data_IF_332141958999
#
_entry.id   IF_332141958999
#
_cell.length_a   1.000
_cell.length_b   1.000
_cell.length_c   1.000
_cell.angle_alpha   90.00
_cell.angle_beta   90.00
_cell.angle_gamma   90.00
#
_symmetry.space_group_name_H-M   'P 1'
#
loop_
_entity.id
_entity.type
_entity.pdbx_description
1 polymer ?
#
# COMPACT_ATOMS: atom_id res chain seq x y z
N UNK A 1 7.65 9.13 -22.19
CA UNK A 1 8.42 7.72 -21.63
C UNK A 1 7.45 7.02 -20.49
N UNK A 2 7.63 5.99 -20.30
CA UNK A 2 6.84 5.02 -19.99
C UNK A 2 7.63 4.85 -18.32
N UNK A 3 7.56 4.38 -16.92
CA UNK A 3 7.49 4.52 -15.52
C UNK A 3 9.08 3.29 -15.55
N UNK A 4 8.60 2.68 -16.74
CA UNK A 4 10.13 1.65 -16.71
C UNK A 4 11.42 2.49 -17.42
N UNK A 5 11.07 2.77 -18.45
CA UNK A 5 12.27 3.54 -18.89
C UNK A 5 12.61 5.03 -18.41
N UNK A 6 11.22 5.96 -17.43
CA UNK A 6 12.18 6.74 -16.68
C UNK A 6 13.23 6.13 -15.22
N UNK A 7 12.76 4.77 -14.99
CA UNK A 7 13.64 4.56 -13.77
C UNK A 7 14.48 3.65 -14.35
N UNK A 8 14.89 3.57 -15.55
CA UNK A 8 16.43 3.32 -16.61
C UNK A 8 17.11 4.53 -16.48
N UNK A 9 17.01 5.96 -16.28
CA UNK A 9 17.88 7.01 -16.24
C UNK A 9 18.35 7.01 -15.12
N UNK A 10 19.87 6.96 -14.88
CA UNK A 10 20.68 7.49 -13.91
C UNK A 10 20.11 8.82 -12.92
N UNK A 11 20.20 8.84 -12.07
CA UNK A 11 19.55 9.92 -10.72
C UNK A 11 20.86 10.91 -11.07
N UNK A 12 22.12 10.50 -10.89
CA UNK A 12 23.13 11.25 -11.15
C UNK A 12 23.09 12.19 -12.45
N UNK A 13 22.54 11.71 -13.66
CA UNK A 13 22.48 12.23 -14.65
C UNK A 13 21.09 12.90 -14.96
N UNK A 14 20.17 12.54 -14.38
CA UNK A 14 18.93 13.53 -13.97
C UNK A 14 19.40 14.62 -13.68
N UNK A 15 19.81 14.58 -12.17
CA UNK A 15 20.17 15.58 -11.38
C UNK A 15 21.47 16.56 -11.97
N UNK A 16 22.28 16.27 -12.74
CA UNK A 16 23.11 16.64 -13.56
C UNK A 16 22.61 17.60 -14.79
N UNK A 17 21.79 16.78 -15.42
CA UNK A 17 20.58 17.96 -16.08
C UNK A 17 19.51 19.06 -15.55
N UNK A 18 19.39 18.81 -13.97
CA UNK A 18 18.84 20.72 -13.30
C UNK A 18 19.96 20.86 -12.71
N UNK A 19 21.15 21.03 -13.04
CA UNK A 19 21.89 21.48 -13.05
C UNK A 19 23.30 21.75 -11.11
N UNK A 20 22.46 20.12 -10.82
CA UNK A 20 22.88 19.49 -9.90
C UNK A 20 24.12 18.66 -10.06
N UNK A 21 25.40 19.34 -9.73
CA UNK A 21 26.47 18.01 -9.01
C UNK A 21 27.01 18.01 -7.74
N UNK A 22 27.11 16.66 -7.53
CA UNK A 22 28.02 16.14 -6.65
C UNK A 22 28.66 16.79 -5.67
N UNK A 23 28.64 16.87 -4.31
CA UNK A 23 30.14 17.67 -3.99
C UNK A 23 31.14 16.62 -3.00
N UNK A 24 30.75 15.67 -2.90
CA UNK A 24 31.52 14.50 -3.12
C UNK A 24 30.94 13.37 -3.29
N UNK A 25 32.32 11.70 -2.89
CA UNK A 25 31.67 10.60 -3.41
C UNK A 25 31.77 9.79 -2.70
N UNK A 26 31.41 8.77 -2.25
CA UNK A 26 32.26 8.05 -1.47
C UNK A 26 31.69 6.30 -1.15
N UNK A 27 32.21 6.02 -2.07
CA UNK A 27 31.54 4.32 -2.58
C UNK A 27 31.08 4.86 -3.98
N UNK A 28 29.60 3.60 -3.31
CA UNK A 28 28.52 3.79 -4.24
C UNK A 28 27.58 4.93 -4.27
N UNK A 29 27.99 5.66 -3.42
CA UNK A 29 27.48 7.37 -3.07
C UNK A 29 27.38 8.48 -3.14
N UNK A 30 26.95 9.34 -4.07
CA UNK A 30 27.18 10.39 -4.08
C UNK A 30 26.77 11.52 -3.40
N UNK A 31 27.09 12.38 -2.71
CA UNK A 31 26.66 13.36 -1.88
C UNK A 31 26.42 14.56 -2.53
N UNK A 32 25.44 15.62 -2.67
CA UNK A 32 25.15 16.27 -3.20
C UNK A 32 24.51 17.33 -2.15
N UNK A 33 24.69 19.02 -2.18
CA UNK A 33 23.14 19.85 -1.21
C UNK A 33 21.71 19.55 -1.87
N UNK A 34 21.47 19.79 -0.85
CA UNK A 34 19.43 19.20 -1.31
C UNK A 34 19.02 20.25 -2.51
N UNK A 35 18.19 19.56 -3.23
CA UNK A 35 18.04 20.16 -4.35
C UNK A 35 16.44 20.85 -4.03
N UNK A 36 15.95 20.95 -3.09
CA UNK A 36 15.01 21.59 -2.24
C UNK A 36 15.43 22.42 -1.53
N UNK A 37 16.32 22.56 -0.75
CA UNK A 37 16.35 23.88 -0.33
C UNK A 37 18.47 24.54 -0.29
N UNK A 38 18.21 25.60 0.16
CA UNK A 38 19.53 25.58 0.34
C UNK A 38 20.23 25.48 1.47
N UNK A 39 21.75 25.10 1.29
CA UNK A 39 21.98 24.44 2.57
C UNK A 39 23.65 24.76 2.28
N UNK A 40 24.05 24.50 3.46
CA UNK A 40 25.63 24.41 3.68
C UNK A 40 26.98 23.76 3.12
N UNK A 41 25.87 22.62 4.10
CA UNK A 41 26.24 21.27 4.04
C UNK A 41 25.50 20.21 2.94
N UNK A 42 26.35 18.74 2.42
CA UNK A 42 25.76 18.16 1.62
C UNK A 42 25.40 17.12 2.54
N UNK A 43 23.49 17.11 2.42
CA UNK A 43 22.84 16.15 3.07
C UNK A 43 21.85 15.48 2.37
N UNK A 44 22.00 15.21 0.63
CA UNK A 44 21.34 14.32 -0.32
C UNK A 44 21.94 13.45 -0.91
N UNK A 45 21.92 12.14 -0.55
CA UNK A 45 22.23 11.28 -1.16
C UNK A 45 22.11 10.47 -2.25
N UNK A 46 22.63 9.78 -3.48
CA UNK A 46 22.16 9.08 -4.27
C UNK A 46 23.34 8.06 -4.17
N UNK A 47 22.26 6.42 -4.50
CA UNK A 47 23.36 5.40 -4.51
C UNK A 47 23.03 4.79 -6.01
N UNK A 48 24.49 4.93 -6.46
CA UNK A 48 24.69 5.03 -7.91
C UNK A 48 23.91 3.49 -8.30
N UNK A 49 24.62 2.22 -7.41
CA UNK A 49 24.10 0.81 -7.56
C UNK A 49 22.53 0.78 -7.61
N UNK A 50 21.83 1.01 -6.58
CA UNK A 50 20.59 0.94 -6.48
C UNK A 50 19.64 1.89 -7.05
N UNK A 51 20.55 2.62 -8.27
CA UNK A 51 19.61 4.11 -8.21
C UNK A 51 18.57 4.70 -7.57
N UNK A 52 19.07 5.19 -6.24
CA UNK A 52 17.53 5.46 -5.25
C UNK A 52 18.20 7.18 -4.57
N UNK A 53 17.68 7.85 -4.71
CA UNK A 53 18.55 8.74 -3.31
C UNK A 53 17.56 8.73 -2.40
N UNK A 54 18.24 9.67 -1.35
CA UNK A 54 17.88 9.76 -0.02
C UNK A 54 18.23 11.37 0.56
N UNK A 55 17.44 11.80 1.12
CA UNK A 55 17.69 13.78 1.66
C UNK A 55 17.25 13.41 3.18
N UNK A 56 18.54 13.79 3.93
CA UNK A 56 18.27 13.59 5.12
C UNK A 56 17.78 14.55 6.07
N UNK A 57 17.42 15.95 5.53
CA UNK A 57 17.23 16.91 6.10
C UNK A 57 15.56 16.90 5.97
N UNK A 58 14.75 16.28 4.82
CA UNK A 58 13.35 16.10 5.26
C UNK A 58 13.05 14.47 5.23
N UNK A 59 14.16 13.61 5.58
CA UNK A 59 14.23 12.57 5.96
C UNK A 59 12.91 11.15 4.77
N UNK A 60 13.15 11.85 3.42
CA UNK A 60 12.62 10.80 2.51
C UNK A 60 13.56 10.82 1.57
N UNK A 61 13.35 9.40 0.32
CA UNK A 61 13.55 8.94 -0.39
C UNK A 61 13.09 8.65 -1.52
N UNK A 62 13.46 7.61 -2.64
CA UNK A 62 13.02 7.20 -3.51
C UNK A 62 14.12 7.10 -4.88
N UNK A 63 13.25 6.91 -6.17
CA UNK A 63 13.68 6.73 -7.63
C UNK A 63 13.66 7.61 -8.12
N UNK A 64 13.66 8.27 -9.48
CA UNK A 64 13.17 9.25 -9.99
C UNK A 64 11.91 10.02 -9.73
N UNK A 65 11.09 9.14 -9.88
CA UNK A 65 9.64 9.77 -10.00
C UNK A 65 9.51 10.33 -8.48
N UNK A 66 10.10 9.56 -7.37
CA UNK A 66 9.88 10.40 -6.29
C UNK A 66 10.38 11.71 -5.92
N UNK A 67 11.57 11.69 -6.83
CA UNK A 67 12.71 13.08 -7.13
C UNK A 67 11.96 14.12 -7.98
N UNK A 68 11.23 13.73 -8.90
CA UNK A 68 10.48 14.17 -9.37
C UNK A 68 9.01 14.90 -9.07
N UNK A 69 8.05 13.97 -8.08
CA UNK A 69 7.46 14.65 -7.05
C UNK A 69 7.31 15.54 -6.71
N UNK A 70 8.74 15.13 -5.93
CA UNK A 70 9.20 16.53 -4.63
C UNK A 70 9.95 17.59 -5.65
N UNK A 71 10.59 17.62 -6.77
CA UNK A 71 10.80 18.94 -7.04
C UNK A 71 9.71 19.58 -7.80
N UNK A 72 8.49 19.07 -8.59
CA UNK A 72 7.81 19.24 -9.37
C UNK A 72 6.62 20.03 -8.06
N UNK A 73 6.33 19.66 -6.85
CA UNK A 73 5.56 19.15 -6.16
C UNK A 73 3.85 18.85 -6.41
N UNK A 74 4.30 17.69 -7.50
CA UNK A 74 3.18 17.03 -8.82
C UNK A 74 3.15 15.34 -7.88
N UNK A 75 1.95 15.03 -8.04
CA UNK A 75 1.58 13.67 -7.75
C UNK A 75 1.05 12.67 -9.20
N UNK A 76 0.76 13.53 -9.99
CA UNK A 76 0.17 12.89 -11.45
C UNK A 76 1.42 12.08 -12.03
N UNK A 77 1.71 11.07 -12.25
CA UNK A 77 2.54 10.28 -12.90
C UNK A 77 2.73 10.60 -14.02
N UNK A 78 1.43 10.91 -15.51
CA UNK A 78 1.79 11.71 -16.70
C UNK A 78 2.36 12.59 -16.73
N UNK A 79 2.09 13.72 -15.88
CA UNK A 79 2.84 15.13 -15.66
C UNK A 79 4.26 14.93 -15.47
N UNK A 80 4.53 13.85 -14.78
CA UNK A 80 6.08 13.73 -14.05
C UNK A 80 6.78 13.00 -14.84
N UNK A 81 6.19 12.11 -15.93
CA UNK A 81 6.97 11.27 -17.00
C UNK A 81 7.28 12.54 -17.81
N UNK A 82 6.68 13.24 -18.21
CA UNK A 82 6.73 14.26 -19.34
C UNK A 82 7.58 15.31 -19.12
N UNK A 83 7.92 15.88 -17.62
CA UNK A 83 8.83 16.67 -16.81
C UNK A 83 10.08 15.78 -16.89
N UNK A 84 9.91 14.42 -16.45
CA UNK A 84 11.44 13.82 -16.35
C UNK A 84 12.24 13.87 -18.13
N UNK A 85 11.35 13.60 -19.40
CA UNK A 85 11.32 13.57 -20.51
C UNK A 85 12.25 14.31 -21.05
N UNK A 86 11.35 16.01 -20.71
CA UNK A 86 12.05 17.06 -21.18
C UNK A 86 13.31 17.48 -20.71
N UNK A 87 13.74 16.83 -19.26
CA UNK A 87 14.78 17.33 -18.49
C UNK A 87 16.08 16.57 -19.38
N UNK A 88 15.78 15.33 -20.16
CA UNK A 88 16.78 14.21 -20.55
C UNK A 88 16.08 14.01 -22.11
N UNK A 89 16.47 14.83 -23.12
CA UNK A 89 16.29 14.83 -24.25
C UNK A 89 17.30 13.62 -24.94
N UNK A 90 18.26 13.70 -24.40
CA UNK A 90 19.79 12.94 -25.09
C UNK A 90 20.01 11.72 -24.41
N UNK A 91 19.07 11.59 -23.33
CA UNK A 91 18.89 10.32 -22.68
C UNK A 91 18.32 9.40 -23.09
N UNK A 92 18.90 8.50 -24.01
CA UNK A 92 17.99 7.53 -24.82
C UNK A 92 18.12 5.88 -23.85
N UNK A 93 17.03 5.84 -23.21
CA UNK A 93 17.15 4.04 -22.55
C UNK A 93 17.89 3.43 -23.54
N UNK A 94 19.00 2.41 -23.39
CA UNK A 94 19.38 1.52 -23.60
C UNK A 94 18.66 0.41 -24.29
N UNK A 95 17.67 0.42 -25.24
CA UNK A 95 16.61 -0.66 -25.74
C UNK A 95 17.14 -2.09 -25.66
N UNK A 96 17.37 -2.97 -24.62
CA UNK A 96 17.50 -4.21 -24.52
C UNK A 96 15.78 -4.32 -24.50
N UNK A 97 16.09 -5.29 -26.13
CA UNK A 97 15.12 -5.90 -26.81
C UNK A 97 14.73 -7.10 -25.77
N UNK A 98 13.87 -7.16 -24.27
CA UNK A 98 13.04 -7.79 -23.57
C UNK A 98 12.13 -7.83 -24.42
N UNK A 99 11.42 -9.11 -24.80
CA UNK A 99 9.83 -9.33 -25.63
C UNK A 99 9.36 -8.71 -24.56
N UNK A 100 8.39 -8.09 -25.19
CA UNK A 100 7.63 -6.92 -24.82
C UNK A 100 6.47 -7.90 -24.25
N UNK A 101 6.87 -8.06 -22.70
CA UNK A 101 5.28 -8.61 -22.24
C UNK A 101 4.45 -7.57 -22.48
N UNK A 102 3.50 -7.42 -23.39
CA UNK A 102 2.83 -6.50 -23.28
C UNK A 102 1.99 -6.31 -22.08
N UNK A 103 2.36 -5.28 -21.30
CA UNK A 103 1.50 -4.74 -20.19
C UNK A 103 0.07 -4.44 -20.72
N UNK A 104 -0.54 -5.22 -20.31
CA UNK A 104 -2.31 -5.25 -21.10
C UNK A 104 -2.45 -3.55 -20.27
N UNK A 105 -3.33 -3.17 -20.53
CA UNK A 105 -3.66 -1.82 -20.30
C UNK A 105 -4.55 -2.25 -18.90
N UNK A 106 -4.35 -1.18 -17.52
CA UNK A 106 -5.17 -1.90 -16.67
C UNK A 106 -6.30 -2.68 -16.62
N UNK A 107 -6.46 -3.83 -16.70
CA UNK A 107 -7.75 -4.67 -17.47
C UNK A 107 -9.10 -4.29 -16.76
N UNK A 108 -9.06 -3.59 -15.97
CA UNK A 108 -10.46 -3.28 -15.65
C UNK A 108 -10.71 -1.74 -15.84
N UNK A 109 -12.04 -2.07 -17.23
CA UNK A 109 -13.12 -1.26 -17.72
C UNK A 109 -14.17 -0.90 -16.99
N UNK A 110 -14.49 -0.05 -17.92
CA UNK A 110 -15.81 0.06 -17.26
C UNK A 110 -16.12 0.11 -15.54
N UNK A 111 -15.24 1.04 -14.39
CA UNK A 111 -15.20 1.03 -13.53
C UNK A 111 -16.45 1.79 -12.71
N UNK A 112 -17.25 1.67 -12.07
CA UNK A 112 -18.34 1.79 -11.05
C UNK A 112 -18.14 2.19 -9.70
N UNK A 113 -18.51 3.08 -9.10
CA UNK A 113 -18.35 2.84 -7.72
C UNK A 113 -19.64 3.14 -7.29
N UNK A 114 -20.07 2.72 -6.16
CA UNK A 114 -21.46 1.70 -5.70
C UNK A 114 -21.68 2.31 -4.09
N UNK A 115 -22.43 3.06 -3.54
CA UNK A 115 -22.63 1.92 -2.04
C UNK A 115 -22.57 0.70 -1.89
N UNK A 116 -21.73 0.38 -0.18
CA UNK A 116 -22.05 -0.79 -0.47
C UNK A 116 -23.09 -1.57 -0.03
N UNK A 117 -23.72 -2.42 -0.81
CA UNK A 117 -25.16 -2.93 -1.09
C UNK A 117 -25.44 -4.12 -1.25
N UNK A 118 -24.25 -5.18 -2.18
CA UNK A 118 -24.31 -6.56 -3.04
C UNK A 118 -24.43 -7.42 -1.58
N UNK A 119 -25.76 -7.99 -1.82
CA UNK A 119 -25.91 -9.56 -0.41
C UNK A 119 -24.66 -10.24 -0.24
N UNK A 120 -24.49 -10.99 -1.44
CA UNK A 120 -23.09 -11.56 -1.77
C UNK A 120 -21.42 -10.75 -1.05
N UNK A 121 -21.27 -9.58 -0.50
CA UNK A 121 -20.01 -8.74 -0.39
C UNK A 121 -20.58 -8.93 1.19
N UNK A 122 -21.82 -8.26 1.72
CA UNK A 122 -22.29 -8.00 3.04
C UNK A 122 -22.02 -9.55 3.72
N UNK A 123 -22.40 -10.87 2.67
CA UNK A 123 -22.59 -12.22 3.34
C UNK A 123 -21.07 -12.59 3.83
N UNK A 124 -20.35 -11.87 2.58
CA UNK A 124 -18.70 -12.45 3.01
C UNK A 124 -18.12 -11.43 3.98
N UNK A 125 -18.39 -9.91 4.51
CA UNK A 125 -18.18 -9.46 5.33
C UNK A 125 -18.37 -10.22 6.73
N UNK A 126 -19.78 -10.29 6.94
CA UNK A 126 -20.21 -11.56 8.07
C UNK A 126 -20.05 -12.46 7.79
N UNK A 127 -19.22 -13.78 7.05
CA UNK A 127 -18.78 -14.52 6.99
C UNK A 127 -17.38 -14.35 7.63
N UNK A 128 -16.67 -13.71 7.94
CA UNK A 128 -15.08 -13.09 8.00
C UNK A 128 -15.81 -12.35 9.63
N UNK A 129 -16.83 -12.60 9.87
CA UNK A 129 -16.63 -11.58 11.41
C UNK A 129 -16.92 -10.50 11.73
N UNK A 130 -17.11 -9.47 10.29
CA UNK A 130 -16.94 -7.61 10.46
C UNK A 130 -18.80 -7.45 10.18
N UNK A 131 -17.95 -6.12 11.46
CA UNK A 131 -19.61 -5.76 11.34
C UNK A 131 -20.09 -4.57 10.15
N UNK A 132 -20.87 -5.24 10.02
CA UNK A 132 -21.58 -4.53 8.63
C UNK A 132 -22.01 -3.47 8.13
N UNK A 133 -22.76 -2.76 8.76
CA UNK A 133 -22.49 -1.10 9.47
C UNK A 133 -21.18 -0.61 9.48
N UNK A 134 -19.84 -0.89 9.80
CA UNK A 134 -18.98 -0.60 9.79
C UNK A 134 -18.48 -0.10 8.58
N UNK A 135 -18.40 -1.90 8.13
CA UNK A 135 -17.80 -1.38 7.22
C UNK A 135 -18.37 -1.05 5.89
N UNK A 136 -19.85 -0.68 5.72
CA UNK A 136 -20.66 0.04 4.34
C UNK A 136 -20.30 1.45 4.88
N UNK A 137 -19.97 2.14 5.98
CA UNK A 137 -19.64 3.41 6.54
C UNK A 137 -17.67 3.69 5.97
N UNK A 138 -17.07 2.48 5.97
CA UNK A 138 -15.27 2.33 5.40
C UNK A 138 -15.35 2.11 3.88
N UNK A 139 -16.12 1.68 3.66
CA UNK A 139 -15.76 1.16 2.28
C UNK A 139 -17.02 1.30 0.85
N UNK A 140 -17.13 0.91 -0.35
CA UNK A 140 -17.45 1.09 -1.33
C UNK A 140 -18.13 -0.07 -2.02
N UNK A 141 -18.43 -0.85 -3.01
CA UNK A 141 -18.77 -1.53 -3.61
C UNK A 141 -18.32 -0.53 -5.53
N UNK A 142 -17.41 -1.89 -5.74
CA UNK A 142 -16.71 -1.70 -6.78
C UNK A 142 -17.20 -2.09 -7.97
N UNK A 143 -17.82 -1.88 -8.81
CA UNK A 143 -17.69 -2.83 -9.98
C UNK A 143 -16.59 -2.76 -11.13
N UNK A 144 -16.52 -3.66 -12.08
CA UNK A 144 -15.57 -3.49 -13.07
C UNK A 144 -15.95 -4.53 -13.96
N UNK A 145 -15.02 -4.51 -14.95
CA UNK A 145 -14.92 -5.33 -16.59
C UNK A 145 -13.49 -5.52 -16.02
N UNK A 146 -13.43 -6.77 -16.44
CA UNK A 146 -11.82 -7.61 -16.99
C UNK A 146 -12.21 -8.56 -17.83
N UNK A 147 -11.69 -8.68 -18.74
CA UNK A 147 -10.79 -9.72 -19.66
C UNK A 147 -13.16 -10.05 -20.73
N UNK A 148 -13.69 -9.12 -20.33
CA UNK A 148 -14.77 -9.13 -21.19
C UNK A 148 -15.79 -9.36 -20.03
N UNK A 149 -15.69 -10.27 -18.88
CA UNK A 149 -16.62 -10.27 -17.62
C UNK A 149 -16.65 -9.25 -16.87
N UNK A 150 -17.52 -9.16 -16.25
CA UNK A 150 -18.26 -8.30 -15.38
C UNK A 150 -17.66 -8.66 -13.68
N UNK A 151 -17.42 -8.21 -13.22
CA UNK A 151 -17.00 -8.62 -11.33
C UNK A 151 -17.24 -7.03 -10.65
N UNK A 152 -17.36 -8.01 -9.40
CA UNK A 152 -17.79 -6.61 -8.20
C UNK A 152 -16.97 -6.98 -6.90
N UNK A 153 -16.61 -6.26 -5.97
CA UNK A 153 -15.97 -6.47 -4.88
C UNK A 153 -16.22 -5.48 -3.98
N UNK A 154 -15.46 -5.59 -2.53
CA UNK A 154 -15.33 -4.39 -1.77
C UNK A 154 -14.36 -3.66 -2.27
N UNK A 155 -14.87 -2.32 -2.06
CA UNK A 155 -13.49 -1.54 -2.22
C UNK A 155 -13.24 -0.82 -1.30
N UNK A 156 -11.79 -0.61 -0.70
CA UNK A 156 -11.43 0.41 0.47
C UNK A 156 -10.72 1.31 0.06
N UNK A 157 -10.97 2.70 -0.51
CA UNK A 157 -9.89 3.59 -0.84
C UNK A 157 -8.98 3.81 -0.17
N UNK A 158 -7.72 4.53 -0.93
CA UNK A 158 -6.23 4.50 -0.73
C UNK A 158 -6.09 5.73 -1.04
N UNK A 159 -5.02 6.74 -0.64
CA UNK A 159 -4.50 8.03 -0.25
C UNK A 159 -4.46 8.61 -2.16
N UNK A 160 -4.27 7.58 -2.82
CA UNK A 160 -3.64 8.49 -4.28
C UNK A 160 -4.85 7.98 -5.09
N UNK A 161 -6.01 7.77 -4.61
CA UNK A 161 -7.20 7.67 -5.63
C UNK A 161 -7.72 6.05 -6.30
N UNK A 162 -6.74 5.14 -5.75
CA UNK A 162 -7.04 3.85 -5.88
C UNK A 162 -7.65 3.34 -4.98
N UNK A 163 -8.36 1.98 -5.45
CA UNK A 163 -9.00 1.11 -4.51
C UNK A 163 -8.53 -0.40 -4.32
N UNK A 164 -8.29 -1.19 -3.26
CA UNK A 164 -7.81 -2.34 -2.41
C UNK A 164 -9.24 -2.99 -2.64
N UNK A 165 -9.39 -3.68 -3.32
CA UNK A 165 -10.57 -4.96 -3.85
C UNK A 165 -10.51 -6.24 -3.16
N UNK A 166 -11.65 -6.43 -2.30
CA UNK A 166 -11.64 -7.71 -2.01
C UNK A 166 -13.11 -8.24 -2.46
N UNK A 167 -13.04 -10.01 -2.76
CA UNK A 167 -14.40 -10.28 -2.30
C UNK A 167 -14.65 -11.56 -1.91
N UNK A 168 -14.95 -12.76 -1.94
CA UNK A 168 -14.73 -14.10 -1.19
C UNK A 168 -13.69 -14.45 -2.78
N UNK A 169 -13.30 -14.04 -3.39
CA UNK A 169 -12.95 -15.37 -4.59
C UNK A 169 -11.58 -14.41 -5.18
N UNK A 170 -11.03 -13.61 -4.51
CA UNK A 170 -10.15 -12.60 -5.10
C UNK A 170 -9.80 -11.43 -4.31
N UNK A 171 -8.61 -10.94 -3.91
CA UNK A 171 -8.44 -9.96 -3.32
C UNK A 171 -6.98 -9.09 -4.81
N UNK A 172 -7.08 -7.76 -4.49
CA UNK A 172 -6.63 -6.75 -5.79
C UNK A 172 -6.55 -5.83 -5.48
N UNK A 173 -6.18 -4.72 -6.32
CA UNK A 173 -5.91 -3.49 -6.41
C UNK A 173 -6.41 -2.74 -7.61
N UNK A 174 -7.63 -1.72 -7.35
CA UNK A 174 -7.62 -1.02 -8.85
C UNK A 174 -6.24 0.05 -8.55
N UNK A 175 -5.35 0.55 -9.70
CA UNK A 175 -4.72 1.45 -9.08
C UNK A 175 -4.89 2.91 -9.64
N UNK A 176 -4.27 3.55 -8.72
CA UNK A 176 -3.00 3.75 -8.21
C UNK A 176 -2.79 3.17 -6.74
N UNK A 177 -1.91 1.84 -6.22
CA UNK A 177 -1.53 1.39 -5.18
C UNK A 177 -0.81 2.27 -3.86
N UNK A 178 -1.68 2.49 -3.53
CA UNK A 178 -1.02 3.39 -2.02
C UNK A 178 -1.56 2.92 -0.56
N UNK A 179 -0.87 3.48 0.53
CA UNK A 179 -1.45 3.64 1.68
C UNK A 179 -2.48 3.97 1.86
N UNK A 180 -3.78 3.81 2.79
CA UNK A 180 -4.84 4.70 3.01
C UNK A 180 -4.34 5.55 4.62
N UNK A 181 -4.87 6.59 4.80
CA UNK A 181 -4.59 7.76 5.86
C UNK A 181 -5.44 8.41 6.45
N UNK A 182 -6.15 7.27 7.49
CA UNK A 182 -7.97 7.97 8.38
C UNK A 182 -7.20 8.75 9.36
N UNK A 183 -7.40 10.13 8.85
CA UNK A 183 -7.19 11.39 9.75
C UNK A 183 -8.40 11.34 10.57
N UNK A 184 -8.85 12.26 11.88
CA UNK A 184 -9.68 12.33 12.73
C UNK A 184 -9.50 14.43 12.42
N UNK A 185 -10.61 14.93 12.41
CA UNK A 185 -10.15 16.28 12.15
C UNK A 185 -10.44 16.41 14.10
N UNK A 186 -9.32 17.77 14.77
CA UNK A 186 -9.39 18.57 16.33
C UNK A 186 -7.67 18.32 16.04
N UNK A 187 -7.75 18.57 17.42
CA UNK A 187 -6.11 18.43 17.56
C UNK A 187 -5.14 17.31 17.35
N UNK A 188 -3.89 17.59 17.11
CA UNK A 188 -2.99 16.34 16.46
C UNK A 188 -3.41 15.65 17.55
N UNK A 189 -3.70 14.58 16.91
CA UNK A 189 -3.31 13.02 17.75
C UNK A 189 -2.02 12.74 18.02
N UNK A 190 -1.65 11.93 18.77
CA UNK A 190 -0.33 11.45 19.08
C UNK A 190 0.22 9.80 18.86
N UNK A 191 -1.59 9.29 18.38
CA UNK A 191 -1.60 8.11 18.54
C UNK A 191 -2.19 7.41 17.09
N UNK A 192 -1.38 7.27 16.13
CA UNK A 192 -1.71 6.29 15.17
C UNK A 192 -1.52 4.49 15.71
N UNK A 193 -2.66 4.12 14.72
CA UNK A 193 -2.93 2.47 14.73
C UNK A 193 -2.58 1.79 13.01
N UNK A 194 -1.82 1.57 13.16
CA UNK A 194 -1.06 0.86 11.82
C UNK A 194 -1.57 -0.51 11.41
N UNK A 195 -2.39 -0.94 10.39
CA UNK A 195 -2.44 -2.18 9.88
C UNK A 195 -2.06 -2.49 8.72
N UNK A 196 -1.79 -3.94 8.03
CA UNK A 196 -1.01 -4.39 7.29
C UNK A 196 -2.28 -4.54 6.07
N UNK A 197 -3.59 -4.36 6.11
CA UNK A 197 -5.02 -5.01 5.39
C UNK A 197 -5.72 -4.21 5.79
N UNK A 198 -7.19 -3.48 4.91
CA UNK A 198 -7.93 -3.20 5.34
C UNK A 198 -9.20 -4.46 6.17
N UNK A 199 -9.09 -5.43 5.62
CA UNK A 199 -9.40 -6.39 6.42
C UNK A 199 -9.42 -6.34 8.11
N UNK A 200 -8.10 -6.27 8.80
CA UNK A 200 -7.40 -6.13 9.86
C UNK A 200 -8.15 -4.78 10.58
N UNK A 201 -8.29 -3.99 9.64
CA UNK A 201 -8.86 -2.97 9.95
C UNK A 201 -10.05 -2.59 10.79
N UNK A 202 -11.24 -3.37 9.59
CA UNK A 202 -12.71 -3.54 10.13
C UNK A 202 -12.81 -4.56 11.19
N UNK A 203 -11.87 -5.13 11.31
CA UNK A 203 -11.29 -6.29 12.70
C UNK A 203 -11.18 -5.67 13.81
N UNK A 204 -10.29 -4.99 13.71
CA UNK A 204 -9.90 -3.43 14.76
C UNK A 204 -11.31 -2.96 15.36
N UNK A 205 -12.22 -2.28 13.87
CA UNK A 205 -13.09 -1.52 14.38
C UNK A 205 -14.48 -2.16 15.17
N UNK A 206 -14.60 -3.64 14.75
CA UNK A 206 -15.79 -4.19 14.91
C UNK A 206 -15.40 -4.80 16.06
N UNK A 207 -13.91 -5.28 16.95
CA UNK A 207 -14.01 -5.85 18.07
C UNK A 207 -14.12 -4.19 19.26
N UNK A 208 -13.71 -3.40 18.67
CA UNK A 208 -14.00 -2.32 19.49
C UNK A 208 -15.31 -1.50 19.68
N UNK A 209 -15.97 -2.24 18.58
CA UNK A 209 -17.71 -1.99 18.67
C UNK A 209 -18.39 -2.90 20.00
N UNK A 210 -18.14 -3.90 19.73
CA UNK A 210 -18.44 -5.12 20.35
C UNK A 210 -18.23 -5.07 22.24
N UNK A 211 -16.38 -4.61 21.88
CA UNK A 211 -16.56 -3.80 23.56
C UNK A 211 -16.76 -3.09 24.20
N UNK A 212 -16.94 -1.78 23.71
CA UNK A 212 -17.96 -0.56 23.92
C UNK A 212 -18.78 -0.37 23.11
N UNK A 213 -19.71 -0.86 23.38
CA UNK A 213 -21.36 -0.45 22.33
C UNK A 213 -21.41 0.82 21.90
N UNK A 214 -21.30 1.63 23.41
CA UNK A 214 -22.21 3.10 23.48
C UNK A 214 -20.94 4.15 23.07
N UNK A 215 -19.99 4.14 23.22
CA UNK A 215 -18.76 4.81 22.98
C UNK A 215 -17.06 4.43 22.48
N UNK A 216 -17.34 3.79 21.29
CA UNK A 216 -16.60 2.97 20.72
C UNK A 216 -15.18 3.53 20.98
N UNK A 217 -15.04 5.28 20.79
CA UNK A 217 -13.89 5.97 20.49
C UNK A 217 -13.16 5.81 19.92
N UNK A 218 -13.76 5.66 17.91
CA UNK A 218 -12.77 5.50 16.94
C UNK A 218 -12.05 6.77 16.24
N UNK A 219 -12.19 8.11 17.26
CA UNK A 219 -11.93 9.12 16.97
C UNK A 219 -10.83 9.65 17.72
N UNK A 220 -10.15 8.38 18.79
CA UNK A 220 -9.15 9.04 19.70
C UNK A 220 -7.29 8.49 19.22
N UNK A 221 -7.80 7.70 17.78
CA UNK A 221 -6.54 7.77 17.64
C UNK A 221 -6.72 8.05 15.66
N UNK A 222 -5.92 8.20 15.10
CA UNK A 222 -5.46 8.17 13.71
C UNK A 222 -5.35 6.27 13.10
N UNK A 223 -5.53 6.34 11.99
CA UNK A 223 -5.34 4.91 11.54
C UNK A 223 -4.69 5.07 9.95
N UNK A 224 -3.50 4.23 10.00
CA UNK A 224 -2.84 3.87 8.78
C UNK A 224 -3.16 2.29 7.84
N UNK A 225 -3.61 2.10 6.98
CA UNK A 225 -3.64 1.00 6.69
C UNK A 225 -2.44 0.86 5.24
N UNK A 226 -1.70 0.07 5.49
CA UNK A 226 -0.56 -0.14 4.57
C UNK A 226 -1.21 -0.88 3.01
N UNK A 227 -2.05 -1.15 3.02
CA UNK A 227 -2.33 -2.16 2.06
C UNK A 227 -2.09 -3.07 1.03
N UNK A 228 -0.35 -3.18 1.65
CA UNK A 228 0.71 -3.94 1.55
C UNK A 228 2.04 -3.69 1.83
N UNK A 229 3.01 -4.83 2.65
CA UNK A 229 4.01 -4.63 3.21
C UNK A 229 4.98 -3.56 2.32
N UNK A 230 4.65 -3.96 1.39
CA UNK A 230 5.46 -3.13 0.38
C UNK A 230 5.47 -1.70 0.02
N UNK A 231 4.03 -1.28 1.00
CA UNK A 231 4.02 0.48 0.91
C UNK A 231 4.06 1.25 2.29
N UNK A 232 5.21 0.21 3.03
CA UNK A 232 5.76 0.56 3.97
C UNK A 232 6.31 1.81 4.27
N UNK A 233 7.42 1.89 3.12
CA UNK A 233 8.17 3.25 2.86
C UNK A 233 7.97 4.43 2.67
N UNK A 234 5.92 4.53 2.00
CA UNK A 234 5.04 5.62 1.90
C UNK A 234 4.74 5.46 3.32
N UNK A 235 4.52 5.17 4.16
CA UNK A 235 3.93 5.62 5.75
C UNK A 235 5.03 5.58 6.55
N UNK A 236 6.43 5.59 6.24
CA UNK A 236 7.09 6.62 6.77
C UNK A 236 7.61 7.84 7.40
N UNK A 237 7.30 8.90 6.48
CA UNK A 237 6.52 10.15 6.34
C UNK A 237 5.58 10.47 7.06
N UNK A 238 4.36 10.09 6.70
CA UNK A 238 3.28 10.72 7.86
C UNK A 238 3.44 10.03 9.30
N UNK A 239 4.04 8.90 9.11
CA UNK A 239 3.94 8.31 10.88
C UNK A 239 5.02 9.04 11.35
N UNK A 240 6.33 9.49 10.95
CA UNK A 240 6.76 10.69 11.74
C UNK A 240 6.16 11.67 12.70
N UNK A 241 5.32 12.21 11.90
CA UNK A 241 4.33 13.04 13.40
C UNK A 241 3.70 12.40 14.65
N UNK A 242 3.72 11.21 14.89
CA UNK A 242 2.87 10.21 15.80
C UNK A 242 3.83 9.96 16.74
N UNK A 243 3.51 10.35 18.28
CA UNK A 243 4.51 9.70 19.17
C UNK A 243 4.16 8.49 19.54
N UNK A 244 3.08 7.89 19.10
CA UNK A 244 2.82 6.48 19.60
C UNK A 244 2.33 5.76 18.17
N UNK A 245 3.07 4.82 17.75
CA UNK A 245 2.16 4.16 16.78
C UNK A 245 2.58 2.39 17.33
N UNK A 246 0.89 2.05 17.02
CA UNK A 246 0.41 0.70 17.08
C UNK A 246 0.81 -0.22 16.36
N UNK A 247 1.68 -1.32 15.92
CA UNK A 247 1.85 -2.11 14.49
C UNK A 247 0.53 -3.39 14.85
N UNK A 248 -0.38 -3.69 14.02
CA UNK A 248 -1.75 -4.84 13.82
C UNK A 248 -0.86 -5.26 12.31
N UNK A 249 0.32 -5.71 12.26
CA UNK A 249 0.85 -6.31 10.90
C UNK A 249 0.53 -7.73 11.33
N UNK A 250 0.86 -8.64 10.08
CA UNK A 250 0.15 -10.30 9.80
C UNK A 250 1.54 -10.33 10.19
N UNK A 251 1.41 -11.88 11.62
CA UNK A 251 2.32 -13.20 12.25
C UNK A 251 2.92 -13.65 10.97
N UNK A 252 3.69 -13.27 9.68
CA UNK A 252 4.34 -14.08 8.85
C UNK A 252 5.73 -13.13 8.32
N UNK A 253 6.69 -13.78 7.67
CA UNK A 253 7.87 -13.29 7.55
C UNK A 253 7.55 -11.68 7.11
N UNK A 254 7.20 -11.58 6.34
CA UNK A 254 7.33 -10.30 5.66
C UNK A 254 6.45 -9.15 6.46
N UNK A 255 5.43 -9.09 7.65
CA UNK A 255 4.70 -8.28 8.66
C UNK A 255 6.27 -7.75 9.82
N UNK A 256 6.59 -9.12 9.89
CA UNK A 256 7.94 -9.30 11.18
C UNK A 256 8.88 -8.32 10.14
N UNK A 257 9.29 -8.30 8.97
CA UNK A 257 10.16 -7.73 8.25
C UNK A 257 9.96 -6.02 8.03
N UNK A 258 8.68 -5.86 7.88
CA UNK A 258 7.67 -4.27 7.76
C UNK A 258 7.87 -4.06 9.35
N UNK A 259 7.62 -4.69 10.16
CA UNK A 259 7.57 -4.40 12.01
C UNK A 259 9.29 -3.68 11.91
N UNK A 260 10.31 -4.74 12.05
CA UNK A 260 11.60 -4.16 12.22
C UNK A 260 11.77 -3.20 11.18
N UNK A 261 11.43 -2.83 9.94
CA UNK A 261 11.99 -1.55 9.29
C UNK A 261 11.38 -0.27 9.89
N UNK A 262 9.97 -0.60 10.45
CA UNK A 262 8.88 0.73 11.47
C UNK A 262 10.12 0.94 12.93
N UNK A 263 10.74 -0.26 13.42
CA UNK A 263 11.06 0.11 14.64
C UNK A 263 12.34 0.53 14.57
N UNK A 264 13.22 0.34 13.07
CA UNK A 264 14.35 0.43 13.33
C UNK A 264 14.56 2.53 12.59
N UNK A 265 13.44 2.78 12.30
CA UNK A 265 12.82 4.05 12.27
C UNK A 265 12.65 4.94 13.35
N UNK A 266 11.68 4.50 14.14
CA UNK A 266 10.92 5.21 14.99
C UNK A 266 11.51 4.68 16.39
N UNK A 267 11.80 3.75 16.55
CA UNK A 267 12.53 3.23 17.94
C UNK A 267 11.14 2.38 18.56
N UNK A 268 11.82 3.76 19.97
CA UNK A 268 10.50 3.22 21.39
C UNK A 268 8.99 3.95 21.15
N UNK A 269 9.09 4.43 19.92
CA UNK A 269 7.56 4.77 19.53
C UNK A 269 6.51 4.07 18.66
N UNK A 270 7.70 2.70 18.20
CA UNK A 270 6.84 1.60 17.97
C UNK A 270 6.66 0.47 18.82
N UNK A 271 5.54 0.44 18.70
CA UNK A 271 4.75 -1.09 19.55
C UNK A 271 4.24 -2.04 19.09
N UNK A 272 4.78 -2.96 18.86
CA UNK A 272 3.88 -4.71 18.28
C UNK A 272 2.73 -4.63 19.18
N UNK A 273 1.17 -4.22 18.41
CA UNK A 273 0.30 -5.01 18.63
C UNK A 273 -0.10 -6.34 18.20
N UNK A 274 0.64 -7.04 17.45
CA UNK A 274 0.35 -8.70 16.94
C UNK A 274 0.28 -9.22 17.97
N UNK A 275 1.10 -9.36 19.63
CA UNK A 275 0.72 -10.13 20.52
C UNK A 275 -0.44 -10.28 21.18
N UNK A 276 -1.72 -9.35 20.83
CA UNK A 276 -2.97 -9.54 21.04
C UNK A 276 -3.64 -10.74 19.94
N UNK A 277 -3.37 -11.10 19.09
CA UNK A 277 -3.33 -12.04 18.62
C UNK A 277 -2.49 -12.96 17.82
N UNK A 278 -1.75 -13.49 19.23
CA UNK A 278 -0.98 -14.59 19.06
C UNK A 278 -1.22 -15.87 18.97
N UNK A 279 -0.49 -16.27 18.02
CA UNK A 279 -1.43 -17.83 17.32
C UNK A 279 -2.02 -17.85 16.00
N UNK A 280 -2.72 -16.83 16.01
CA UNK A 280 -3.63 -16.45 14.93
C UNK A 280 -2.67 -15.49 13.57
N UNK A 281 -2.62 -16.22 12.41
CA UNK A 281 -2.05 -15.26 11.01
C UNK A 281 -1.94 -13.63 11.31
N UNK A 282 -3.50 -13.02 11.13
CA UNK A 282 -3.73 -11.53 11.01
C UNK A 282 -4.77 -11.66 12.18
N UNK A 283 -5.44 -10.18 12.50
CA UNK A 283 -6.33 -10.39 13.47
C UNK A 283 -7.96 -10.12 13.24
N UNK A 284 -8.01 -10.45 11.97
CA UNK A 284 -9.41 -11.41 11.20
C UNK A 284 -9.03 -12.58 11.45
N UNK A 285 -8.58 -13.10 11.36
CA UNK A 285 -8.57 -14.71 11.79
C UNK A 285 -8.35 -14.94 13.37
N UNK A 286 -8.37 -14.08 13.84
CA UNK A 286 -8.19 -13.69 15.74
C UNK A 286 -9.84 -13.33 15.82
N UNK A 287 -10.68 -12.58 14.99
CA UNK A 287 -11.67 -12.23 15.50
C UNK A 287 -12.35 -13.51 15.09
N UNK A 288 -12.74 -13.75 13.96
CA UNK A 288 -13.41 -14.74 13.45
C UNK A 288 -13.50 -16.18 14.36
N UNK A 289 -11.81 -16.65 15.02
CA UNK A 289 -12.49 -17.40 16.45
C UNK A 289 -12.69 -17.28 17.11
N UNK A 290 -12.86 -16.13 17.62
CA UNK A 290 -13.10 -15.56 19.00
C UNK A 290 -14.73 -15.65 18.18
N UNK A 291 -15.47 -15.18 17.72
CA UNK A 291 -16.64 -15.09 17.41
C UNK A 291 -17.18 -16.75 17.03
N UNK A 292 -16.45 -17.79 17.41
CA UNK A 292 -16.94 -19.24 16.94
C UNK A 292 -16.74 -19.50 15.38
N UNK A 293 -16.07 -18.74 14.43
CA UNK A 293 -16.35 -18.30 13.36
C UNK A 293 -15.33 -19.42 12.80
N UNK A 294 -15.30 -20.49 11.68
CA UNK A 294 -14.20 -21.06 11.13
C UNK A 294 -13.94 -20.20 9.49
N UNK A 295 -12.83 -19.93 9.97
CA UNK A 295 -12.33 -19.56 8.22
C UNK A 295 -12.26 -20.25 7.51
N UNK A 296 -13.18 -20.61 6.50
CA UNK A 296 -13.34 -21.48 5.16
C UNK A 296 -12.43 -21.43 4.50
N UNK A 297 -10.92 -22.10 4.38
CA UNK A 297 -10.20 -22.21 3.55
C UNK A 297 -11.05 -23.03 2.44
N UNK A 298 -11.16 -22.23 1.54
CA UNK A 298 -12.00 -22.94 0.29
C UNK A 298 -10.52 -23.60 -0.68
N UNK A 299 -10.33 -24.42 0.08
CA UNK A 299 -9.15 -25.29 -1.04
C UNK A 299 -10.73 -25.79 -1.87
N UNK A 300 -10.46 -25.36 -3.48
CA UNK A 300 -11.06 -25.46 -4.66
C UNK A 300 -10.80 -27.30 -4.76
N UNK A 301 -11.23 -28.35 -4.18
CA UNK A 301 -11.14 -29.60 -4.43
C UNK A 301 -12.12 -29.33 -5.79
N UNK A 302 -11.63 -29.22 -6.68
CA UNK A 302 -12.78 -29.73 -8.37
C UNK A 302 -13.21 -31.04 -7.52
N UNK A 303 -14.00 -31.54 -7.15
CA UNK A 303 -14.57 -32.77 -7.62
C UNK A 303 -14.61 -33.20 -8.98
N UNK A 304 -13.39 -34.07 -9.62
CA UNK A 304 -13.52 -34.43 -10.73
C UNK A 304 -15.03 -35.86 -10.53
N UNK A 305 -15.82 -35.70 -11.46
CA UNK A 305 -17.18 -37.29 -11.39
C UNK A 305 -16.12 -38.31 -11.59
N UNK A 306 -15.95 -38.78 -10.84
CA UNK A 306 -15.88 -40.67 -11.18
C UNK A 306 -16.97 -40.50 -12.21
N UNK A 307 -15.79 -41.78 -13.22
CA UNK A 307 -16.61 -42.32 -14.11
C UNK A 307 -16.79 -43.60 -13.58
N UNK A 308 -18.09 -43.34 -13.75
CA UNK A 308 -18.65 -44.97 -13.28
C UNK A 308 -18.85 -46.00 -14.78
N UNK A 309 -17.87 -46.67 -14.58
CA UNK A 309 -17.67 -47.73 -15.34
C UNK A 309 -18.76 -48.86 -15.20
N UNK A 310 -19.54 -48.28 -16.29
CA UNK A 310 -20.76 -49.68 -16.44
C UNK A 310 -20.33 -50.66 -17.39
N UNK A 311 -20.40 -51.79 -17.22
CA UNK A 311 -20.01 -53.12 -17.54
C UNK A 311 -20.90 -53.56 -17.65
N UNK A 312 -22.30 -53.61 -18.64
CA UNK A 312 -22.93 -54.19 -19.05
C UNK A 312 -23.02 -55.58 -19.84
N UNK A 313 -23.05 -56.54 -19.56
CA UNK A 313 -23.21 -57.99 -20.11
C UNK A 313 -24.10 -57.79 -21.55
#
# INVERSE_FOLDING_TARGET
MTIEEAKQIKLQDYLHSLGFSPVKQQGDNLWYKSPFRDESEASFKVNTKLNQWYDFGIGYGGNIIALASCLYSASGVSYLLHRIEEQTPHIRPVSFSFRQQSFSEPSFQSMEIRPLSSPALLDYLSGRGINVPLAKRECVEVHFTNNGRRYFAIGFPNAAGGYEIRNRYFKGCVAPKDITHIRHKGDSLDTCYLFEGFMDYLSFLTMRQESYPETPHFDKQDYMILNSVGNVGKALYPLGAYEHIHCFLDQDRAGMEAYRKLYREFGIKVRDSSVFYSGHKDLNEYLCHRQGKKIHRQNAIRKVPSKKNGRSI
#
